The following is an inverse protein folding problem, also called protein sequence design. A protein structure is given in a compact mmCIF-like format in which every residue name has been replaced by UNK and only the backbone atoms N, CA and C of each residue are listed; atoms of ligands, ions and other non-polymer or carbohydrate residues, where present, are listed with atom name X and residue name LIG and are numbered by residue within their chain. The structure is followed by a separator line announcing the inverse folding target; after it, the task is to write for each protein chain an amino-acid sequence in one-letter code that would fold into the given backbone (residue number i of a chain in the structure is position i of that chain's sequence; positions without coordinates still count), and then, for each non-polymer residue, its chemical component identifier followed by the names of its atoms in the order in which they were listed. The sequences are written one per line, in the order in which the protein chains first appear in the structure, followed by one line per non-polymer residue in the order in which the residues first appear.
data_IF_808991704362
#
_entry.id   IF_808991704362
#
_cell.length_a   1.000
_cell.length_b   1.000
_cell.length_c   1.000
_cell.angle_alpha   90.00
_cell.angle_beta   90.00
_cell.angle_gamma   90.00
#
_symmetry.space_group_name_H-M   'P 1'
#
loop_
_entity.id
_entity.type
_entity.pdbx_description
1 polymer ?
2 non-polymer ?
3 non-polymer ?
4 non-polymer ?
5 water ?
#
# COMPACT_ATOMS: atom_id res chain seq x y z
N UNK A 4 -21.32 -4.20 -9.46
CA UNK A 4 -20.94 -5.20 -8.41
C UNK A 4 -20.07 -4.58 -7.29
N UNK A 5 -18.84 -4.17 -7.63
CA UNK A 5 -17.95 -3.54 -6.64
C UNK A 5 -18.17 -2.02 -6.58
N UNK A 6 -19.41 -1.64 -6.24
CA UNK A 6 -19.90 -0.25 -6.31
C UNK A 6 -19.23 0.76 -5.37
N UNK A 7 -18.47 0.26 -4.39
CA UNK A 7 -17.76 1.13 -3.44
C UNK A 7 -16.42 1.66 -3.92
N UNK A 8 -15.89 1.02 -4.98
CA UNK A 8 -14.58 1.36 -5.56
C UNK A 8 -14.51 2.80 -6.13
N UNK A 9 -15.60 3.21 -6.81
CA UNK A 9 -15.63 4.44 -7.55
C UNK A 9 -15.14 5.67 -6.79
N UNK A 10 -15.63 5.86 -5.56
CA UNK A 10 -15.27 7.06 -4.83
C UNK A 10 -13.77 7.08 -4.50
N UNK A 11 -13.22 5.92 -4.12
CA UNK A 11 -11.75 5.83 -3.90
C UNK A 11 -10.96 6.12 -5.17
N UNK A 12 -11.33 5.49 -6.28
CA UNK A 12 -10.61 5.74 -7.52
C UNK A 12 -10.71 7.24 -7.94
N UNK A 13 -11.85 7.89 -7.64
CA UNK A 13 -11.99 9.30 -7.98
C UNK A 13 -11.05 10.17 -7.12
N UNK A 14 -10.87 9.83 -5.84
CA UNK A 14 -9.93 10.57 -4.99
C UNK A 14 -8.47 10.39 -5.51
N UNK A 15 -8.13 9.22 -6.05
CA UNK A 15 -6.78 9.03 -6.61
C UNK A 15 -6.60 9.83 -7.89
N UNK A 16 -7.61 9.78 -8.77
CA UNK A 16 -7.58 10.44 -10.06
C UNK A 16 -7.36 11.97 -9.92
N UNK A 17 -7.90 12.56 -8.86
CA UNK A 17 -7.67 14.00 -8.60
C UNK A 17 -6.17 14.32 -8.48
N UNK A 18 -5.43 13.46 -7.79
CA UNK A 18 -3.99 13.71 -7.63
C UNK A 18 -3.27 13.38 -8.95
N UNK A 19 -3.61 12.24 -9.56
CA UNK A 19 -3.09 11.90 -10.88
C UNK A 19 -3.34 12.96 -11.99
N UNK A 20 -4.42 13.74 -11.89
CA UNK A 20 -4.66 14.77 -12.91
C UNK A 20 -3.87 16.06 -12.62
N UNK A 21 -3.31 16.19 -11.41
CA UNK A 21 -2.65 17.43 -10.98
C UNK A 21 -1.17 17.45 -11.42
N UNK A 22 -0.74 18.56 -12.02
CA UNK A 22 0.67 18.76 -12.38
C UNK A 22 1.12 20.18 -11.99
N UNK A 23 1.16 20.47 -10.70
CA UNK A 23 1.28 21.85 -10.26
C UNK A 23 2.67 22.47 -10.50
N UNK A 24 3.68 21.63 -10.74
CA UNK A 24 5.02 22.11 -11.06
C UNK A 24 5.26 22.05 -12.55
N UNK A 25 4.22 21.70 -13.31
CA UNK A 25 4.27 21.65 -14.77
C UNK A 25 5.45 20.77 -15.18
N UNK A 26 5.48 19.56 -14.65
CA UNK A 26 6.68 18.73 -14.75
C UNK A 26 6.55 17.55 -15.68
N UNK A 27 5.37 17.36 -16.27
CA UNK A 27 5.11 16.15 -17.02
C UNK A 27 6.18 15.85 -18.07
N UNK A 28 6.49 16.84 -18.92
CA UNK A 28 7.41 16.61 -20.03
C UNK A 28 8.82 16.39 -19.50
N UNK A 29 9.10 16.88 -18.31
CA UNK A 29 10.40 16.77 -17.71
C UNK A 29 10.60 15.37 -17.10
N UNK A 30 9.62 14.90 -16.34
CA UNK A 30 9.77 13.61 -15.68
C UNK A 30 9.87 12.48 -16.72
N UNK A 31 9.20 12.60 -17.86
CA UNK A 31 9.38 11.61 -18.95
C UNK A 31 10.82 11.41 -19.39
N UNK A 32 11.69 12.41 -19.18
CA UNK A 32 13.12 12.32 -19.56
C UNK A 32 13.97 11.46 -18.60
N UNK A 33 13.43 11.20 -17.41
CA UNK A 33 14.16 10.49 -16.35
C UNK A 33 14.64 9.05 -16.69
N UNK A 34 13.79 8.19 -17.29
CA UNK A 34 14.27 6.85 -17.64
C UNK A 34 15.54 6.84 -18.50
N UNK A 35 15.63 7.77 -19.43
CA UNK A 35 16.82 7.86 -20.31
C UNK A 35 18.06 8.16 -19.46
N UNK A 36 17.90 9.06 -18.50
CA UNK A 36 19.02 9.48 -17.66
C UNK A 36 19.43 8.36 -16.72
N UNK A 37 18.44 7.63 -16.24
CA UNK A 37 18.72 6.48 -15.37
C UNK A 37 19.49 5.40 -16.10
N UNK A 38 19.08 5.11 -17.33
CA UNK A 38 19.75 4.11 -18.17
C UNK A 38 21.21 4.53 -18.42
N UNK A 39 21.41 5.83 -18.54
CA UNK A 39 22.75 6.34 -18.80
C UNK A 39 23.54 6.61 -17.50
N UNK A 40 22.92 6.35 -16.35
CA UNK A 40 23.54 6.57 -15.02
C UNK A 40 24.07 7.99 -14.90
N UNK A 41 23.32 8.95 -15.45
CA UNK A 41 23.78 10.33 -15.56
C UNK A 41 23.31 11.09 -14.33
N UNK A 42 24.08 11.01 -13.26
CA UNK A 42 23.70 11.59 -11.99
C UNK A 42 23.62 13.13 -12.05
N UNK A 43 24.64 13.79 -12.64
CA UNK A 43 24.54 15.25 -12.82
C UNK A 43 23.31 15.66 -13.63
N UNK A 44 23.03 14.94 -14.72
CA UNK A 44 21.84 15.18 -15.52
C UNK A 44 20.53 14.99 -14.77
N UNK A 45 20.46 13.98 -13.90
CA UNK A 45 19.26 13.75 -13.07
C UNK A 45 19.02 14.94 -12.11
N UNK A 46 20.08 15.37 -11.45
CA UNK A 46 20.00 16.58 -10.61
C UNK A 46 19.58 17.82 -11.41
N UNK A 47 20.19 18.02 -12.57
CA UNK A 47 19.88 19.20 -13.40
C UNK A 47 18.42 19.20 -13.83
N UNK A 48 17.90 18.03 -14.16
CA UNK A 48 16.52 17.91 -14.56
C UNK A 48 15.55 18.21 -13.40
N UNK A 49 15.84 17.66 -12.23
CA UNK A 49 15.08 17.98 -11.04
C UNK A 49 15.07 19.49 -10.76
N UNK A 50 16.22 20.14 -10.91
CA UNK A 50 16.31 21.59 -10.60
C UNK A 50 15.53 22.47 -11.59
N UNK A 51 15.20 21.92 -12.75
CA UNK A 51 14.36 22.62 -13.70
C UNK A 51 12.95 22.87 -13.15
N UNK A 52 12.47 22.04 -12.23
CA UNK A 52 11.13 22.22 -11.67
C UNK A 52 11.00 22.27 -10.14
N UNK A 53 12.09 21.95 -9.44
CA UNK A 53 12.08 22.01 -8.00
C UNK A 53 11.82 23.45 -7.53
N UNK A 54 10.78 23.67 -6.72
CA UNK A 54 10.56 25.04 -6.20
C UNK A 54 11.69 25.48 -5.25
N UNK A 55 12.13 26.74 -5.36
CA UNK A 55 13.22 27.25 -4.50
C UNK A 55 12.73 28.36 -3.58
N UNK A 56 11.45 28.68 -3.67
CA UNK A 56 10.92 29.83 -2.96
C UNK A 56 9.81 29.43 -2.00
N UNK A 57 9.82 28.17 -1.59
CA UNK A 57 8.72 27.63 -0.81
C UNK A 57 7.51 27.33 -1.66
N UNK A 58 6.53 26.67 -1.06
CA UNK A 58 5.36 26.16 -1.77
C UNK A 58 4.38 27.29 -2.06
N UNK A 59 3.73 27.26 -3.26
CA UNK A 59 2.66 28.20 -3.57
C UNK A 59 1.57 28.15 -2.50
N UNK A 60 1.11 29.31 -2.04
CA UNK A 60 0.21 29.36 -0.88
C UNK A 60 -1.20 28.84 -1.16
N UNK A 61 -1.59 28.71 -2.43
CA UNK A 61 -2.93 28.24 -2.78
C UNK A 61 -3.04 26.71 -2.92
N UNK A 62 -1.91 26.03 -2.80
CA UNK A 62 -1.87 24.57 -2.82
C UNK A 62 -2.68 23.94 -1.70
N UNK A 63 -3.42 22.90 -2.02
CA UNK A 63 -4.03 22.03 -1.02
C UNK A 63 -3.35 20.67 -1.03
N UNK A 64 -4.01 19.67 -0.48
CA UNK A 64 -3.44 18.33 -0.39
C UNK A 64 -3.07 17.80 -1.78
N UNK A 65 -3.95 18.03 -2.75
CA UNK A 65 -3.80 17.45 -4.08
C UNK A 65 -2.53 17.92 -4.80
N UNK A 66 -2.32 19.23 -4.83
CA UNK A 66 -1.10 19.81 -5.41
C UNK A 66 0.18 19.34 -4.67
N UNK A 67 0.18 19.35 -3.35
CA UNK A 67 1.38 18.98 -2.61
C UNK A 67 1.71 17.48 -2.84
N UNK A 68 0.70 16.63 -2.84
CA UNK A 68 0.91 15.19 -3.14
C UNK A 68 1.43 14.99 -4.57
N UNK A 69 0.87 15.73 -5.52
CA UNK A 69 1.34 15.66 -6.90
C UNK A 69 2.79 16.15 -7.05
N UNK A 70 3.15 17.22 -6.34
CA UNK A 70 4.52 17.71 -6.33
C UNK A 70 5.47 16.66 -5.72
N UNK A 71 5.05 16.02 -4.63
CA UNK A 71 5.88 15.00 -3.99
C UNK A 71 6.09 13.83 -4.94
N UNK A 72 5.05 13.52 -5.72
CA UNK A 72 5.17 12.43 -6.67
C UNK A 72 6.31 12.73 -7.65
N UNK A 73 6.26 13.93 -8.24
CA UNK A 73 7.16 14.27 -9.36
C UNK A 73 8.59 14.47 -8.88
N UNK A 74 8.76 15.07 -7.70
CA UNK A 74 10.10 15.15 -7.10
C UNK A 74 10.50 13.75 -6.68
N UNK A 75 9.54 13.01 -6.13
CA UNK A 75 9.79 11.66 -5.62
C UNK A 75 10.51 10.70 -6.54
N UNK A 76 10.11 10.66 -7.82
CA UNK A 76 10.85 9.80 -8.74
C UNK A 76 12.36 10.06 -8.83
N UNK A 77 12.76 11.33 -8.64
CA UNK A 77 14.15 11.71 -8.55
C UNK A 77 14.86 11.20 -7.32
N UNK A 78 14.12 11.03 -6.22
CA UNK A 78 14.70 10.59 -4.95
C UNK A 78 15.17 9.14 -5.04
N UNK A 79 14.27 8.26 -5.44
CA UNK A 79 14.67 6.87 -5.61
C UNK A 79 15.74 6.69 -6.68
N UNK A 80 15.68 7.49 -7.74
CA UNK A 80 16.67 7.44 -8.81
C UNK A 80 18.04 7.84 -8.27
N UNK A 81 18.14 8.98 -7.60
CA UNK A 81 19.44 9.40 -7.08
C UNK A 81 20.04 8.34 -6.14
N UNK A 82 19.22 7.75 -5.28
CA UNK A 82 19.70 6.77 -4.31
C UNK A 82 20.09 5.47 -5.06
N UNK A 83 19.34 5.13 -6.12
CA UNK A 83 19.69 3.97 -6.98
C UNK A 83 21.13 4.05 -7.50
N UNK A 84 21.59 5.25 -7.84
CA UNK A 84 22.99 5.44 -8.29
C UNK A 84 24.01 5.67 -7.16
N UNK A 85 23.57 5.56 -5.91
CA UNK A 85 24.51 5.53 -4.77
C UNK A 85 24.56 6.86 -4.02
N UNK A 86 23.58 7.75 -4.27
CA UNK A 86 23.59 9.10 -3.68
C UNK A 86 22.39 9.43 -2.77
N UNK A 87 22.66 10.00 -1.59
CA UNK A 87 21.58 10.59 -0.80
C UNK A 87 21.08 11.87 -1.47
N UNK A 88 19.81 11.86 -1.89
CA UNK A 88 19.30 13.03 -2.63
C UNK A 88 19.44 14.33 -1.82
N UNK A 89 19.15 14.29 -0.54
CA UNK A 89 19.24 15.50 0.29
C UNK A 89 20.68 16.04 0.32
N UNK A 90 21.65 15.15 0.13
CA UNK A 90 23.04 15.53 0.12
C UNK A 90 23.48 16.14 -1.18
N UNK A 91 22.93 15.70 -2.33
CA UNK A 91 23.42 16.23 -3.62
C UNK A 91 22.56 17.33 -4.25
N UNK A 92 21.39 17.60 -3.64
CA UNK A 92 20.48 18.64 -4.16
C UNK A 92 20.23 19.68 -3.08
N UNK A 93 21.00 20.79 -3.11
CA UNK A 93 20.82 21.78 -2.05
C UNK A 93 19.43 22.41 -2.14
N UNK A 94 18.81 22.66 -0.99
CA UNK A 94 17.45 23.21 -0.97
C UNK A 94 16.39 22.15 -1.10
N UNK A 95 16.79 20.91 -1.38
CA UNK A 95 15.77 19.84 -1.52
C UNK A 95 15.07 19.42 -0.21
N UNK A 96 15.84 19.18 0.83
CA UNK A 96 15.28 18.65 2.05
C UNK A 96 14.16 19.56 2.66
N UNK A 97 14.37 20.89 2.70
CA UNK A 97 13.26 21.75 3.21
C UNK A 97 11.94 21.62 2.44
N UNK A 98 12.04 21.51 1.12
CA UNK A 98 10.87 21.33 0.26
C UNK A 98 10.21 19.96 0.61
N UNK A 99 11.02 18.91 0.78
CA UNK A 99 10.48 17.56 1.12
C UNK A 99 9.74 17.64 2.44
N UNK A 100 10.33 18.31 3.43
CA UNK A 100 9.71 18.46 4.75
C UNK A 100 8.42 19.31 4.72
N UNK A 101 8.43 20.37 3.91
CA UNK A 101 7.24 21.20 3.66
C UNK A 101 6.12 20.39 3.01
N UNK A 102 6.47 19.50 2.08
CA UNK A 102 5.46 18.65 1.42
C UNK A 102 4.93 17.55 2.36
N UNK A 103 5.81 17.01 3.22
CA UNK A 103 5.39 16.08 4.27
C UNK A 103 4.34 16.76 5.19
N UNK A 104 4.62 18.02 5.56
CA UNK A 104 3.71 18.81 6.41
C UNK A 104 2.34 19.03 5.71
N UNK A 105 2.38 19.36 4.42
CA UNK A 105 1.15 19.67 3.64
C UNK A 105 0.30 18.42 3.38
N UNK A 106 0.92 17.25 3.35
CA UNK A 106 0.20 16.00 3.06
C UNK A 106 0.01 15.06 4.27
N UNK A 107 0.67 15.37 5.39
CA UNK A 107 0.70 14.46 6.56
C UNK A 107 1.17 13.05 6.17
N UNK A 108 2.16 13.02 5.30
CA UNK A 108 2.76 11.78 4.83
C UNK A 108 4.28 11.92 4.98
N UNK A 109 5.05 10.83 4.76
CA UNK A 109 6.49 11.01 4.92
C UNK A 109 7.08 11.98 3.88
N UNK A 110 8.31 12.47 4.12
CA UNK A 110 8.99 13.39 3.21
C UNK A 110 9.73 12.71 2.01
N UNK A 111 9.10 11.71 1.40
CA UNK A 111 9.55 11.16 0.11
C UNK A 111 8.35 10.51 -0.58
N UNK A 112 8.58 9.89 -1.74
CA UNK A 112 7.51 9.23 -2.47
C UNK A 112 7.13 7.92 -1.74
N UNK A 113 5.83 7.65 -1.75
CA UNK A 113 5.29 6.40 -1.23
C UNK A 113 4.64 5.65 -2.39
N UNK A 114 4.25 4.40 -2.12
CA UNK A 114 3.49 3.64 -3.08
C UNK A 114 2.33 4.42 -3.72
N UNK A 115 1.56 5.11 -2.89
CA UNK A 115 0.45 5.91 -3.41
C UNK A 115 0.87 6.85 -4.51
N UNK A 116 1.95 7.61 -4.24
CA UNK A 116 2.46 8.58 -5.23
C UNK A 116 2.77 7.94 -6.58
N UNK A 117 3.36 6.74 -6.57
CA UNK A 117 3.91 6.16 -7.79
C UNK A 117 2.91 5.26 -8.53
N UNK A 118 1.79 4.90 -7.88
CA UNK A 118 0.79 4.07 -8.53
C UNK A 118 -0.50 4.86 -8.77
N UNK A 119 -1.38 4.93 -7.76
CA UNK A 119 -2.72 5.47 -8.00
C UNK A 119 -2.75 6.97 -8.16
N UNK A 120 -1.75 7.66 -7.62
CA UNK A 120 -1.66 9.12 -7.83
C UNK A 120 -0.87 9.51 -9.08
N UNK A 121 -0.47 8.51 -9.85
CA UNK A 121 0.40 8.69 -11.00
C UNK A 121 -0.48 8.50 -12.24
N UNK A 122 -0.50 9.48 -13.16
CA UNK A 122 -1.41 9.31 -14.32
C UNK A 122 -1.01 8.11 -15.17
N UNK A 123 -1.98 7.54 -15.88
CA UNK A 123 -1.82 6.28 -16.62
C UNK A 123 -1.38 6.42 -18.10
N UNK A 124 -1.57 7.58 -18.72
CA UNK A 124 -1.26 7.71 -20.15
C UNK A 124 0.25 7.56 -20.42
N UNK A 125 0.58 6.99 -21.57
CA UNK A 125 1.99 6.89 -22.01
C UNK A 125 2.70 8.25 -22.03
N UNK A 126 1.99 9.32 -22.36
CA UNK A 126 2.65 10.62 -22.38
C UNK A 126 2.63 11.37 -21.02
N UNK A 127 2.21 10.69 -19.96
CA UNK A 127 2.10 11.33 -18.62
C UNK A 127 2.67 10.47 -17.50
N UNK A 128 2.54 9.14 -17.60
CA UNK A 128 2.94 8.24 -16.50
C UNK A 128 4.41 8.44 -16.15
N UNK A 129 4.64 8.76 -14.87
CA UNK A 129 6.00 8.85 -14.31
C UNK A 129 6.52 7.43 -14.04
N UNK A 130 7.83 7.28 -14.20
CA UNK A 130 8.49 5.99 -14.11
C UNK A 130 9.97 6.17 -13.72
N UNK A 131 10.52 5.26 -12.92
CA UNK A 131 11.96 5.26 -12.73
C UNK A 131 12.68 4.82 -14.01
N UNK A 132 12.23 3.71 -14.59
CA UNK A 132 13.02 3.02 -15.58
C UNK A 132 12.44 3.08 -16.98
N UNK A 133 11.14 3.34 -17.10
CA UNK A 133 10.47 3.21 -18.42
C UNK A 133 10.25 1.79 -18.92
N UNK A 134 10.59 0.81 -18.09
CA UNK A 134 10.54 -0.61 -18.50
C UNK A 134 9.11 -1.13 -18.43
N UNK A 135 8.77 -2.10 -19.29
CA UNK A 135 7.43 -2.70 -19.30
C UNK A 135 7.13 -3.32 -17.94
N UNK A 136 8.10 -4.01 -17.35
CA UNK A 136 7.88 -4.62 -16.03
C UNK A 136 7.51 -3.62 -14.94
N UNK A 137 8.10 -2.43 -14.97
CA UNK A 137 7.70 -1.40 -13.99
C UNK A 137 6.25 -0.97 -14.26
N UNK A 138 5.91 -0.78 -15.53
CA UNK A 138 4.51 -0.44 -15.86
C UNK A 138 3.53 -1.53 -15.39
N UNK A 139 3.91 -2.80 -15.52
CA UNK A 139 3.02 -3.89 -15.10
C UNK A 139 2.90 -3.93 -13.57
N UNK A 140 4.00 -3.63 -12.88
CA UNK A 140 3.99 -3.54 -11.43
C UNK A 140 3.03 -2.46 -10.96
N UNK A 141 3.06 -1.28 -11.58
CA UNK A 141 2.11 -0.24 -11.22
C UNK A 141 0.71 -0.71 -11.47
N UNK A 142 0.47 -1.34 -12.62
CA UNK A 142 -0.89 -1.83 -12.93
C UNK A 142 -1.36 -2.85 -11.88
N UNK A 143 -0.47 -3.70 -11.40
CA UNK A 143 -0.89 -4.72 -10.44
C UNK A 143 -1.41 -4.09 -9.13
N UNK A 144 -0.86 -2.94 -8.75
CA UNK A 144 -1.33 -2.24 -7.56
C UNK A 144 -2.62 -1.49 -7.83
N UNK A 145 -2.72 -0.88 -9.02
CA UNK A 145 -3.94 -0.22 -9.44
C UNK A 145 -5.13 -1.15 -9.49
N UNK A 146 -4.88 -2.43 -9.77
CA UNK A 146 -5.99 -3.41 -9.81
C UNK A 146 -6.75 -3.43 -8.46
N UNK A 147 -6.03 -3.38 -7.34
CA UNK A 147 -6.65 -3.66 -6.04
C UNK A 147 -6.70 -2.54 -5.01
N UNK A 148 -5.94 -1.45 -5.21
CA UNK A 148 -5.86 -0.41 -4.16
C UNK A 148 -7.24 0.14 -3.76
N UNK A 149 -8.05 0.57 -4.73
CA UNK A 149 -9.34 1.18 -4.43
C UNK A 149 -10.24 0.15 -3.76
N UNK A 150 -10.17 -1.08 -4.26
CA UNK A 150 -10.96 -2.15 -3.73
C UNK A 150 -10.52 -2.49 -2.31
N UNK A 151 -9.21 -2.30 -2.02
CA UNK A 151 -8.68 -2.59 -0.68
C UNK A 151 -9.16 -1.55 0.31
N UNK A 152 -9.17 -0.30 -0.12
CA UNK A 152 -9.69 0.80 0.67
C UNK A 152 -11.18 0.61 0.96
N UNK A 153 -11.95 0.15 -0.04
CA UNK A 153 -13.35 -0.16 0.23
C UNK A 153 -13.44 -1.27 1.26
N UNK A 154 -12.57 -2.28 1.13
CA UNK A 154 -12.51 -3.38 2.07
C UNK A 154 -12.21 -2.95 3.51
N UNK A 155 -11.29 -1.99 3.69
CA UNK A 155 -11.01 -1.45 5.02
C UNK A 155 -12.31 -0.86 5.61
N UNK A 156 -13.01 -0.03 4.83
CA UNK A 156 -14.27 0.55 5.28
C UNK A 156 -15.27 -0.54 5.68
N UNK A 157 -15.42 -1.58 4.84
CA UNK A 157 -16.32 -2.71 5.13
C UNK A 157 -15.96 -3.47 6.43
N UNK A 158 -14.66 -3.66 6.67
CA UNK A 158 -14.16 -4.33 7.86
C UNK A 158 -14.53 -3.54 9.14
N UNK A 159 -14.34 -2.23 9.07
CA UNK A 159 -14.69 -1.33 10.15
C UNK A 159 -16.22 -1.37 10.39
N UNK A 160 -16.99 -1.44 9.30
CA UNK A 160 -18.44 -1.50 9.42
C UNK A 160 -18.88 -2.83 10.03
N UNK A 161 -18.32 -3.92 9.53
CA UNK A 161 -18.58 -5.26 10.04
C UNK A 161 -18.28 -5.39 11.53
N UNK A 162 -17.26 -4.68 11.99
CA UNK A 162 -16.85 -4.70 13.39
C UNK A 162 -18.01 -4.35 14.35
N UNK A 163 -18.91 -3.45 13.94
CA UNK A 163 -20.09 -3.14 14.77
C UNK A 163 -21.34 -3.96 14.39
N UNK A 164 -21.16 -5.04 13.63
CA UNK A 164 -22.31 -5.87 13.25
C UNK A 164 -22.36 -7.17 14.05
N UNK A 165 -23.52 -7.43 14.65
CA UNK A 165 -23.74 -8.62 15.46
C UNK A 165 -23.76 -9.86 14.58
N UNK A 166 -23.05 -10.89 15.04
CA UNK A 166 -23.04 -12.22 14.42
C UNK A 166 -24.43 -12.87 14.36
N UNK A 167 -25.32 -12.45 15.27
CA UNK A 167 -26.72 -12.91 15.31
C UNK A 167 -27.56 -12.33 14.17
N UNK A 168 -27.10 -11.24 13.57
CA UNK A 168 -27.79 -10.61 12.46
C UNK A 168 -27.42 -11.29 11.14
N UNK A 169 -28.39 -11.45 10.22
CA UNK A 169 -28.08 -11.88 8.84
C UNK A 169 -27.19 -10.89 8.08
N UNK A 170 -27.11 -9.65 8.58
CA UNK A 170 -26.21 -8.65 8.03
C UNK A 170 -24.74 -9.08 8.19
N UNK A 171 -24.43 -9.93 9.17
CA UNK A 171 -23.04 -10.34 9.35
C UNK A 171 -22.54 -11.16 8.17
N UNK A 172 -23.32 -12.15 7.75
CA UNK A 172 -22.97 -12.99 6.61
C UNK A 172 -22.86 -12.17 5.30
N UNK A 173 -23.83 -11.27 5.08
CA UNK A 173 -23.90 -10.42 3.91
C UNK A 173 -22.71 -9.48 3.77
N UNK A 174 -22.35 -8.82 4.88
CA UNK A 174 -21.23 -7.90 4.91
C UNK A 174 -19.93 -8.66 4.64
N UNK A 175 -19.80 -9.82 5.27
CA UNK A 175 -18.61 -10.67 5.13
C UNK A 175 -18.44 -11.15 3.68
N UNK A 176 -19.56 -11.57 3.08
CA UNK A 176 -19.59 -11.97 1.66
C UNK A 176 -19.14 -10.83 0.74
N UNK A 177 -19.69 -9.65 0.95
CA UNK A 177 -19.29 -8.44 0.25
C UNK A 177 -17.80 -8.13 0.48
N UNK A 178 -17.36 -8.16 1.75
CA UNK A 178 -15.93 -8.01 2.06
C UNK A 178 -15.01 -8.95 1.26
N UNK A 179 -15.41 -10.22 1.18
CA UNK A 179 -14.65 -11.25 0.47
C UNK A 179 -14.45 -10.89 -1.01
N UNK A 180 -15.49 -10.29 -1.58
CA UNK A 180 -15.50 -9.95 -3.00
C UNK A 180 -14.51 -8.83 -3.29
N UNK A 181 -14.40 -7.87 -2.38
CA UNK A 181 -13.45 -6.79 -2.56
C UNK A 181 -12.02 -7.30 -2.41
N UNK A 182 -11.80 -8.20 -1.46
CA UNK A 182 -10.45 -8.74 -1.18
C UNK A 182 -9.92 -9.67 -2.28
N UNK A 183 -10.84 -10.17 -3.10
CA UNK A 183 -10.49 -10.99 -4.28
C UNK A 183 -9.61 -10.18 -5.26
N UNK A 184 -9.82 -8.87 -5.35
CA UNK A 184 -8.89 -8.01 -6.11
C UNK A 184 -7.39 -8.17 -5.76
N UNK A 185 -7.05 -8.36 -4.47
CA UNK A 185 -5.65 -8.67 -4.09
C UNK A 185 -5.14 -9.93 -4.80
N UNK A 186 -6.00 -10.94 -4.88
CA UNK A 186 -5.68 -12.18 -5.59
C UNK A 186 -5.45 -11.85 -7.06
N UNK A 187 -6.36 -11.10 -7.66
CA UNK A 187 -6.20 -10.68 -9.06
C UNK A 187 -4.88 -9.90 -9.33
N UNK A 188 -4.48 -9.04 -8.38
CA UNK A 188 -3.16 -8.38 -8.43
C UNK A 188 -1.98 -9.35 -8.50
N UNK A 189 -1.98 -10.37 -7.66
CA UNK A 189 -0.83 -11.28 -7.65
C UNK A 189 -0.84 -12.20 -8.87
N UNK A 190 -2.01 -12.62 -9.30
CA UNK A 190 -2.13 -13.36 -10.56
C UNK A 190 -1.57 -12.54 -11.75
N UNK A 191 -1.85 -11.23 -11.75
CA UNK A 191 -1.38 -10.32 -12.81
C UNK A 191 0.12 -10.17 -12.75
N UNK A 192 0.65 -9.95 -11.54
CA UNK A 192 2.07 -9.87 -11.33
C UNK A 192 2.79 -11.16 -11.79
N UNK A 193 2.19 -12.32 -11.53
CA UNK A 193 2.74 -13.60 -11.99
C UNK A 193 2.85 -13.71 -13.51
N UNK A 194 1.80 -13.24 -14.19
CA UNK A 194 1.71 -13.33 -15.63
C UNK A 194 2.67 -12.33 -16.30
N UNK A 195 2.75 -11.11 -15.76
CA UNK A 195 3.37 -10.04 -16.53
C UNK A 195 4.74 -9.54 -16.07
N UNK A 196 5.13 -9.82 -14.83
CA UNK A 196 6.37 -9.25 -14.29
C UNK A 196 7.41 -10.34 -14.14
N UNK A 197 8.50 -10.22 -14.89
CA UNK A 197 9.67 -11.07 -14.77
C UNK A 197 10.42 -10.81 -13.47
N UNK A 198 10.58 -11.85 -12.64
CA UNK A 198 11.43 -11.74 -11.44
C UNK A 198 12.92 -11.36 -11.70
N UNK A 199 13.50 -11.83 -12.81
CA UNK A 199 14.82 -11.39 -13.28
C UNK A 199 14.91 -9.86 -13.41
N UNK A 200 13.96 -9.26 -14.12
CA UNK A 200 13.98 -7.83 -14.37
C UNK A 200 13.60 -7.08 -13.10
N UNK A 201 12.73 -7.66 -12.29
CA UNK A 201 12.36 -7.01 -11.07
C UNK A 201 13.56 -6.85 -10.15
N UNK A 202 14.24 -7.95 -9.86
CA UNK A 202 15.34 -7.96 -8.90
C UNK A 202 16.52 -7.14 -9.39
N UNK A 203 16.86 -7.26 -10.67
CA UNK A 203 18.04 -6.61 -11.22
C UNK A 203 17.81 -5.16 -11.60
N UNK A 204 16.59 -4.85 -12.01
CA UNK A 204 16.34 -3.58 -12.69
C UNK A 204 15.46 -2.62 -11.90
N UNK A 205 14.51 -3.14 -11.11
CA UNK A 205 13.54 -2.28 -10.43
C UNK A 205 13.87 -2.09 -8.96
N UNK A 206 14.11 -3.21 -8.29
CA UNK A 206 14.41 -3.26 -6.85
C UNK A 206 15.48 -2.23 -6.40
N UNK A 207 16.53 -2.00 -7.23
CA UNK A 207 17.54 -0.98 -6.86
C UNK A 207 17.03 0.43 -6.66
N UNK A 208 15.83 0.73 -7.22
CA UNK A 208 15.20 2.04 -7.06
C UNK A 208 14.42 2.24 -5.77
N UNK A 209 14.28 1.19 -4.95
CA UNK A 209 13.47 1.25 -3.73
C UNK A 209 14.25 1.28 -2.39
N UNK A 210 15.50 1.70 -2.44
CA UNK A 210 16.32 1.79 -1.23
C UNK A 210 15.86 2.97 -0.36
N UNK A 211 16.11 2.88 0.95
CA UNK A 211 15.71 4.00 1.81
C UNK A 211 16.60 5.22 1.58
N UNK A 212 16.07 6.40 1.88
CA UNK A 212 16.86 7.62 1.85
C UNK A 212 16.80 8.28 3.23
N UNK A 213 17.78 9.14 3.51
CA UNK A 213 17.77 9.88 4.78
C UNK A 213 17.22 11.30 4.62
N UNK A 214 16.21 11.61 5.42
CA UNK A 214 15.62 12.95 5.47
C UNK A 214 15.31 13.28 6.91
N UNK A 215 15.61 14.51 7.34
CA UNK A 215 15.27 14.93 8.71
C UNK A 215 15.88 14.05 9.81
N UNK A 216 17.06 13.51 9.54
CA UNK A 216 17.81 12.69 10.48
C UNK A 216 17.20 11.34 10.76
N UNK A 217 16.42 10.84 9.82
CA UNK A 217 16.01 9.43 9.85
C UNK A 217 15.89 8.84 8.44
N UNK A 218 15.65 7.54 8.40
CA UNK A 218 15.59 6.76 7.19
C UNK A 218 14.14 6.50 6.77
N UNK A 219 13.81 6.82 5.52
CA UNK A 219 12.48 6.46 4.97
C UNK A 219 12.59 5.45 3.85
N UNK A 220 11.79 4.39 3.96
CA UNK A 220 11.79 3.27 3.00
C UNK A 220 11.27 3.71 1.64
N UNK A 221 11.64 2.95 0.61
CA UNK A 221 11.18 3.17 -0.75
C UNK A 221 9.75 2.65 -0.99
N UNK A 222 9.15 3.05 -2.12
CA UNK A 222 7.70 2.95 -2.34
C UNK A 222 7.22 1.58 -2.80
N UNK A 223 7.40 0.54 -1.98
CA UNK A 223 6.95 -0.81 -2.34
C UNK A 223 5.48 -1.15 -2.06
N UNK A 224 5.00 -2.18 -2.75
CA UNK A 224 3.62 -2.65 -2.59
C UNK A 224 3.30 -3.09 -1.14
N UNK A 225 4.33 -3.43 -0.38
CA UNK A 225 4.21 -3.69 1.07
C UNK A 225 3.51 -2.55 1.82
N UNK A 226 3.58 -1.34 1.28
CA UNK A 226 2.94 -0.20 1.89
C UNK A 226 1.40 -0.18 1.74
N UNK A 227 0.83 -1.08 0.95
CA UNK A 227 -0.64 -1.18 0.80
C UNK A 227 -1.25 -1.37 2.18
N UNK A 228 -2.36 -0.66 2.48
CA UNK A 228 -2.87 -0.72 3.88
C UNK A 228 -3.63 -2.02 4.23
N UNK A 229 -3.30 -3.12 3.56
CA UNK A 229 -3.80 -4.43 3.93
C UNK A 229 -3.49 -4.76 5.41
N UNK A 230 -2.30 -4.38 5.88
CA UNK A 230 -1.94 -4.63 7.29
C UNK A 230 -2.86 -3.90 8.27
N UNK A 231 -3.40 -2.75 7.85
CA UNK A 231 -4.39 -2.06 8.69
C UNK A 231 -5.70 -2.84 8.72
N UNK A 232 -6.16 -3.29 7.54
CA UNK A 232 -7.39 -4.08 7.46
C UNK A 232 -7.34 -5.27 8.42
N UNK A 233 -6.24 -6.02 8.37
CA UNK A 233 -6.09 -7.24 9.17
C UNK A 233 -5.81 -6.97 10.63
N UNK A 234 -5.16 -5.83 10.93
CA UNK A 234 -5.06 -5.35 12.32
C UNK A 234 -6.49 -5.30 12.93
N UNK A 235 -7.44 -4.72 12.22
CA UNK A 235 -8.83 -4.65 12.66
C UNK A 235 -9.49 -6.04 12.64
N UNK A 236 -9.26 -6.76 11.55
CA UNK A 236 -9.89 -8.05 11.37
C UNK A 236 -9.46 -9.13 12.39
N UNK A 237 -8.15 -9.32 12.58
CA UNK A 237 -7.65 -10.40 13.49
C UNK A 237 -6.40 -10.10 14.30
N UNK A 238 -5.61 -9.11 13.88
CA UNK A 238 -4.27 -8.90 14.47
C UNK A 238 -4.07 -7.82 15.54
N UNK A 239 -5.09 -7.03 15.85
CA UNK A 239 -4.94 -5.94 16.83
C UNK A 239 -4.41 -6.36 18.23
N UNK A 240 -4.83 -7.53 18.70
CA UNK A 240 -4.42 -8.04 20.02
C UNK A 240 -3.25 -9.04 20.02
N UNK A 241 -2.57 -9.19 18.89
CA UNK A 241 -1.47 -10.12 18.78
C UNK A 241 -0.25 -9.68 19.61
N UNK A 242 0.38 -10.64 20.27
CA UNK A 242 1.59 -10.37 21.07
C UNK A 242 2.87 -10.79 20.34
N UNK A 243 2.72 -11.24 19.08
CA UNK A 243 3.84 -11.61 18.22
C UNK A 243 4.64 -10.37 17.85
N UNK A 244 5.87 -10.32 18.36
CA UNK A 244 6.71 -9.13 18.28
C UNK A 244 7.14 -8.80 16.85
N UNK A 245 7.46 -9.82 16.07
CA UNK A 245 7.85 -9.65 14.67
C UNK A 245 6.70 -9.00 13.87
N UNK A 246 5.48 -9.46 14.15
CA UNK A 246 4.28 -8.97 13.48
C UNK A 246 3.99 -7.52 13.86
N UNK A 247 4.01 -7.26 15.16
CA UNK A 247 3.79 -5.92 15.70
C UNK A 247 4.78 -4.92 15.07
N UNK A 248 6.04 -5.32 14.98
CA UNK A 248 7.08 -4.46 14.40
C UNK A 248 6.89 -4.24 12.92
N UNK A 249 6.41 -5.27 12.22
CA UNK A 249 6.06 -5.14 10.80
C UNK A 249 5.03 -4.04 10.59
N UNK A 250 3.94 -4.08 11.34
CA UNK A 250 2.84 -3.13 11.18
C UNK A 250 3.32 -1.72 11.52
N UNK A 251 4.12 -1.60 12.57
CA UNK A 251 4.59 -0.29 13.03
C UNK A 251 5.58 0.32 12.05
N UNK A 252 6.32 -0.53 11.36
CA UNK A 252 7.24 -0.14 10.31
C UNK A 252 6.56 0.59 9.16
N UNK A 253 5.43 0.07 8.71
CA UNK A 253 4.80 0.60 7.50
C UNK A 253 3.70 1.63 7.79
N UNK A 254 3.26 1.67 9.05
CA UNK A 254 2.23 2.60 9.46
C UNK A 254 2.41 4.04 8.95
N UNK A 255 3.64 4.60 9.05
CA UNK A 255 3.82 5.99 8.61
C UNK A 255 3.50 6.26 7.13
N UNK A 256 3.50 5.22 6.30
CA UNK A 256 3.36 5.35 4.86
C UNK A 256 1.95 5.25 4.32
N UNK A 257 0.98 4.90 5.18
CA UNK A 257 -0.42 4.79 4.72
C UNK A 257 -1.15 6.12 4.96
N UNK A 258 -2.30 6.34 4.31
CA UNK A 258 -3.09 7.56 4.50
C UNK A 258 -3.35 7.86 5.99
N UNK A 259 -3.35 9.15 6.34
CA UNK A 259 -3.68 9.55 7.71
C UNK A 259 -4.91 8.85 8.27
N UNK A 260 -5.95 8.72 7.47
CA UNK A 260 -7.22 8.11 7.94
C UNK A 260 -7.00 6.66 8.35
N UNK A 261 -6.11 5.94 7.67
CA UNK A 261 -5.83 4.54 8.05
C UNK A 261 -4.89 4.39 9.25
N UNK A 262 -3.98 5.33 9.43
CA UNK A 262 -3.24 5.44 10.70
C UNK A 262 -4.20 5.67 11.89
N UNK A 263 -5.28 6.43 11.68
CA UNK A 263 -6.27 6.67 12.75
C UNK A 263 -7.12 5.41 12.98
N UNK A 264 -7.52 4.73 11.90
CA UNK A 264 -8.20 3.43 12.02
C UNK A 264 -7.33 2.46 12.83
N UNK A 265 -6.05 2.41 12.49
CA UNK A 265 -5.12 1.53 13.18
C UNK A 265 -5.09 1.82 14.70
N UNK A 266 -4.97 3.09 15.07
CA UNK A 266 -4.91 3.53 16.47
C UNK A 266 -6.19 3.22 17.22
N UNK A 267 -7.33 3.52 16.60
CA UNK A 267 -8.64 3.22 17.19
C UNK A 267 -8.76 1.77 17.66
N UNK A 268 -8.21 0.83 16.87
CA UNK A 268 -8.41 -0.60 17.16
C UNK A 268 -7.29 -1.27 17.95
N UNK A 269 -6.17 -0.56 18.10
CA UNK A 269 -4.99 -1.11 18.80
C UNK A 269 -5.28 -1.48 20.23
N UNK A 270 -4.70 -2.61 20.67
CA UNK A 270 -4.95 -3.12 21.99
C UNK A 270 -6.27 -3.87 22.05
N UNK A 271 -7.38 -3.14 21.87
CA UNK A 271 -8.75 -3.66 21.78
C UNK A 271 -8.87 -5.02 21.04
N UNK A 272 -9.83 -5.88 21.47
CA UNK A 272 -10.07 -7.12 20.71
C UNK A 272 -10.38 -6.93 19.21
N UNK A 273 -9.83 -7.81 18.37
CA UNK A 273 -10.02 -7.72 16.94
C UNK A 273 -11.41 -8.26 16.59
N UNK A 274 -11.83 -7.96 15.36
CA UNK A 274 -13.14 -8.38 14.88
C UNK A 274 -13.41 -9.87 15.19
N UNK A 275 -12.55 -10.76 14.69
CA UNK A 275 -12.79 -12.20 14.90
C UNK A 275 -12.76 -12.66 16.36
N UNK A 276 -12.03 -11.96 17.23
CA UNK A 276 -12.01 -12.29 18.67
C UNK A 276 -13.42 -12.04 19.24
N UNK A 277 -13.98 -10.90 18.89
CA UNK A 277 -15.33 -10.52 19.29
C UNK A 277 -16.36 -11.44 18.64
N UNK A 278 -16.22 -11.70 17.34
CA UNK A 278 -17.14 -12.62 16.67
C UNK A 278 -17.14 -14.00 17.34
N UNK A 279 -15.96 -14.56 17.60
CA UNK A 279 -15.86 -15.91 18.17
C UNK A 279 -16.38 -15.94 19.60
N UNK A 280 -16.20 -14.87 20.34
CA UNK A 280 -16.75 -14.78 21.69
C UNK A 280 -18.25 -14.80 21.59
N UNK A 281 -18.78 -14.07 20.61
CA UNK A 281 -20.22 -13.99 20.44
C UNK A 281 -20.76 -15.37 20.08
N UNK A 282 -20.07 -16.06 19.18
CA UNK A 282 -20.46 -17.42 18.78
C UNK A 282 -20.45 -18.41 19.97
N UNK A 283 -19.44 -18.31 20.83
CA UNK A 283 -19.37 -19.20 21.99
C UNK A 283 -20.48 -18.96 23.01
N UNK A 284 -20.93 -17.71 23.16
CA UNK A 284 -21.98 -17.39 24.11
C UNK A 284 -23.36 -17.83 23.60
N UNK A 285 -23.63 -17.55 22.32
CA UNK A 285 -24.96 -17.75 21.71
C UNK A 285 -25.15 -19.16 21.16
N UNK A 286 -24.08 -19.74 20.62
CA UNK A 286 -24.14 -21.11 20.09
C UNK A 286 -24.34 -21.12 18.58
N UNK A 287 -23.76 -22.13 17.94
CA UNK A 287 -23.88 -22.31 16.49
C UNK A 287 -25.21 -22.94 16.01
N UNK A 288 -26.15 -23.21 16.93
CA UNK A 288 -27.54 -23.59 16.58
C UNK A 288 -28.24 -22.39 15.91
N UNK A 289 -27.80 -21.19 16.24
CA UNK A 289 -28.31 -20.00 15.60
C UNK A 289 -27.85 -19.96 14.13
N UNK A 290 -28.82 -20.01 13.21
CA UNK A 290 -28.57 -20.00 11.76
C UNK A 290 -27.66 -18.85 11.30
N UNK A 291 -27.87 -17.67 11.87
CA UNK A 291 -27.10 -16.49 11.49
C UNK A 291 -25.66 -16.59 11.97
N UNK A 292 -25.47 -17.18 13.15
CA UNK A 292 -24.14 -17.41 13.67
C UNK A 292 -23.35 -18.35 12.76
N UNK A 293 -23.97 -19.49 12.38
CA UNK A 293 -23.38 -20.44 11.42
C UNK A 293 -23.03 -19.77 10.09
N UNK A 294 -23.99 -19.04 9.52
CA UNK A 294 -23.77 -18.35 8.25
C UNK A 294 -22.71 -17.26 8.35
N UNK A 295 -22.72 -16.51 9.45
CA UNK A 295 -21.72 -15.49 9.73
C UNK A 295 -20.33 -16.10 9.78
N UNK A 296 -20.18 -17.16 10.56
CA UNK A 296 -18.87 -17.81 10.70
C UNK A 296 -18.36 -18.40 9.40
N UNK A 297 -19.27 -18.95 8.61
CA UNK A 297 -18.92 -19.56 7.33
C UNK A 297 -18.40 -18.49 6.38
N UNK A 298 -19.10 -17.36 6.36
CA UNK A 298 -18.74 -16.23 5.48
C UNK A 298 -17.38 -15.66 5.91
N UNK A 299 -17.15 -15.64 7.20
CA UNK A 299 -15.92 -15.12 7.75
C UNK A 299 -14.72 -16.01 7.36
N UNK A 300 -14.92 -17.34 7.39
CA UNK A 300 -13.91 -18.29 6.94
C UNK A 300 -13.51 -18.05 5.47
N UNK A 301 -14.48 -17.74 4.60
CA UNK A 301 -14.20 -17.38 3.21
C UNK A 301 -13.36 -16.11 3.08
N UNK A 302 -13.52 -15.16 4.00
CA UNK A 302 -12.68 -13.97 4.07
C UNK A 302 -11.22 -14.42 4.27
N UNK A 303 -11.00 -15.34 5.22
CA UNK A 303 -9.65 -15.83 5.49
C UNK A 303 -9.09 -16.62 4.31
N UNK A 304 -9.94 -17.40 3.66
CA UNK A 304 -9.55 -18.10 2.43
C UNK A 304 -8.99 -17.14 1.36
N UNK A 305 -9.69 -16.03 1.12
CA UNK A 305 -9.23 -15.12 0.08
C UNK A 305 -7.93 -14.40 0.48
N UNK A 306 -7.78 -14.06 1.77
CA UNK A 306 -6.53 -13.52 2.23
C UNK A 306 -5.41 -14.51 1.96
N UNK A 307 -5.71 -15.79 2.13
CA UNK A 307 -4.69 -16.83 1.95
C UNK A 307 -4.39 -17.07 0.47
N UNK A 308 -5.39 -16.86 -0.39
CA UNK A 308 -5.20 -16.92 -1.84
C UNK A 308 -4.37 -15.75 -2.39
N UNK A 309 -4.32 -14.64 -1.66
CA UNK A 309 -3.36 -13.58 -1.96
C UNK A 309 -1.99 -13.93 -1.39
N UNK A 310 -1.97 -14.26 -0.10
CA UNK A 310 -0.73 -14.34 0.68
C UNK A 310 0.22 -15.49 0.27
N UNK A 311 -0.30 -16.70 0.09
CA UNK A 311 0.58 -17.83 -0.29
C UNK A 311 1.20 -17.70 -1.69
N UNK A 312 0.39 -17.30 -2.72
CA UNK A 312 1.02 -17.04 -4.02
C UNK A 312 1.95 -15.82 -4.01
N UNK A 313 1.69 -14.83 -3.16
CA UNK A 313 2.58 -13.66 -3.09
C UNK A 313 3.96 -14.09 -2.58
N UNK A 314 3.98 -14.98 -1.58
CA UNK A 314 5.23 -15.55 -1.05
C UNK A 314 6.07 -16.30 -2.10
N UNK A 315 5.43 -17.00 -3.02
CA UNK A 315 6.17 -17.67 -4.09
C UNK A 315 6.73 -16.68 -5.11
N UNK A 316 5.94 -15.67 -5.46
CA UNK A 316 6.41 -14.56 -6.30
C UNK A 316 7.68 -13.91 -5.74
N UNK A 317 7.63 -13.53 -4.47
CA UNK A 317 8.77 -12.96 -3.76
C UNK A 317 9.98 -13.90 -3.70
N UNK A 318 9.76 -15.18 -3.44
CA UNK A 318 10.88 -16.14 -3.41
C UNK A 318 11.51 -16.32 -4.79
N UNK A 319 10.68 -16.35 -5.83
CA UNK A 319 11.17 -16.49 -7.21
C UNK A 319 12.07 -15.29 -7.59
N UNK A 320 11.74 -14.10 -7.09
CA UNK A 320 12.56 -12.90 -7.28
C UNK A 320 13.90 -12.97 -6.55
N UNK A 321 13.86 -13.26 -5.25
CA UNK A 321 15.07 -13.44 -4.43
C UNK A 321 15.95 -14.64 -4.83
N UNK A 322 15.39 -15.57 -5.60
CA UNK A 322 16.14 -16.71 -6.12
C UNK A 322 17.28 -16.27 -7.03
N UNK A 323 17.02 -15.25 -7.86
CA UNK A 323 18.07 -14.64 -8.70
C UNK A 323 18.61 -13.35 -8.09
N UNK A 336 13.85 -14.91 0.65
CA UNK A 336 12.98 -13.77 0.98
C UNK A 336 13.07 -13.38 2.47
N UNK A 337 12.66 -12.13 2.79
CA UNK A 337 12.48 -11.75 4.19
C UNK A 337 11.57 -12.71 4.94
N UNK A 338 12.09 -13.23 6.05
CA UNK A 338 11.43 -14.21 6.91
C UNK A 338 10.04 -13.80 7.41
N UNK A 339 9.81 -12.49 7.44
CA UNK A 339 8.55 -11.91 7.87
C UNK A 339 7.34 -12.43 7.10
N UNK A 340 7.53 -12.68 5.81
CA UNK A 340 6.46 -13.18 4.93
C UNK A 340 5.94 -14.55 5.38
N UNK A 341 6.85 -15.47 5.63
CA UNK A 341 6.52 -16.79 6.14
C UNK A 341 5.76 -16.74 7.45
N UNK A 342 6.21 -15.86 8.35
CA UNK A 342 5.61 -15.74 9.68
C UNK A 342 4.19 -15.16 9.60
N UNK A 343 3.99 -14.19 8.72
CA UNK A 343 2.67 -13.60 8.53
C UNK A 343 1.69 -14.64 7.98
N UNK A 344 2.19 -15.44 7.03
CA UNK A 344 1.44 -16.54 6.45
C UNK A 344 0.96 -17.49 7.55
N UNK A 345 1.87 -17.83 8.46
CA UNK A 345 1.57 -18.73 9.58
C UNK A 345 0.49 -18.14 10.47
N UNK A 346 0.63 -16.86 10.79
CA UNK A 346 -0.37 -16.15 11.59
C UNK A 346 -1.75 -16.17 10.96
N UNK A 347 -1.80 -16.05 9.62
CA UNK A 347 -3.08 -16.01 8.88
C UNK A 347 -3.77 -17.38 8.95
N UNK A 348 -2.98 -18.45 8.78
CA UNK A 348 -3.49 -19.81 8.88
C UNK A 348 -4.11 -20.10 10.27
N UNK A 349 -3.45 -19.63 11.33
CA UNK A 349 -3.91 -19.84 12.69
C UNK A 349 -5.20 -19.07 12.97
N UNK A 350 -5.26 -17.84 12.47
CA UNK A 350 -6.50 -17.07 12.48
C UNK A 350 -7.65 -17.81 11.74
N UNK A 351 -7.44 -18.21 10.49
CA UNK A 351 -8.45 -19.01 9.79
C UNK A 351 -8.87 -20.28 10.57
N UNK A 352 -7.88 -20.97 11.13
CA UNK A 352 -8.14 -22.19 11.89
C UNK A 352 -9.00 -21.96 13.13
N UNK A 353 -8.82 -20.83 13.79
CA UNK A 353 -9.70 -20.44 14.90
C UNK A 353 -11.15 -20.32 14.41
N UNK A 354 -11.34 -19.75 13.23
CA UNK A 354 -12.67 -19.57 12.65
C UNK A 354 -13.30 -20.93 12.28
N UNK A 355 -12.51 -21.80 11.66
CA UNK A 355 -12.95 -23.16 11.34
C UNK A 355 -13.30 -24.01 12.54
N UNK A 356 -12.50 -23.90 13.61
CA UNK A 356 -12.75 -24.69 14.81
C UNK A 356 -14.08 -24.31 15.48
N UNK A 357 -14.47 -23.04 15.34
CA UNK A 357 -15.75 -22.58 15.88
C UNK A 357 -16.96 -23.22 15.18
N UNK A 358 -16.74 -23.79 14.00
CA UNK A 358 -17.81 -24.42 13.21
C UNK A 358 -17.89 -25.94 13.32
X LIG B 1 6.00 -5.76 -2.05
X LIG B 1 6.70 -4.61 -1.86
X LIG C 1 5.50 -7.60 1.20
X LIG C 1 8.23 -8.99 -2.53
X LIG C 1 4.75 -7.79 -5.67
X LIG C 1 1.85 -6.76 -1.95
X LIG C 1 6.59 -7.99 0.46
X LIG C 1 7.92 -8.25 0.96
X LIG C 1 8.68 -8.64 -0.08
X LIG C 1 7.84 -8.64 -1.26
X LIG C 1 10.18 -9.03 -0.07
X LIG C 1 8.35 -8.09 2.43
X LIG C 1 8.75 -6.62 2.65
X LIG C 1 9.96 -6.23 1.83
X LIG C 1 9.84 -5.39 0.89
X LIG C 1 11.07 -6.78 2.10
X LIG C 1 7.54 -8.79 -3.69
X LIG C 1 8.04 -9.03 -5.01
X LIG C 1 7.09 -8.69 -5.89
X LIG C 1 5.95 -8.22 -5.14
X LIG C 1 9.47 -9.58 -5.26
X LIG C 1 7.10 -8.75 -7.45
X LIG C 1 7.90 -9.51 -8.18
X LIG C 1 3.63 -7.43 -4.96
X LIG C 1 2.33 -7.08 -5.48
X LIG C 1 1.50 -6.81 -4.44
X LIG C 1 2.30 -6.98 -3.23
X LIG C 1 1.95 -7.06 -6.98
X LIG C 1 0.02 -6.38 -4.44
X LIG C 1 -0.56 -5.73 -5.45
X LIG C 1 2.52 -6.93 -0.77
X LIG C 1 1.92 -6.85 0.54
X LIG C 1 3.06 -7.09 1.52
X LIG C 1 4.23 -7.33 0.72
X LIG C 1 0.44 -6.53 0.88
X LIG C 1 2.96 -7.15 3.06
X LIG C 1 2.98 -8.66 3.40
X LIG C 1 1.63 -9.34 3.27
X LIG C 1 1.60 -10.59 3.11
X LIG C 1 0.56 -8.69 3.35
X LIG C 1 6.58 -8.25 -0.88
X LIG C 1 6.25 -8.30 -3.80
X LIG C 1 3.57 -7.32 -3.59
X LIG C 1 3.88 -7.22 -0.62
X LIG C 1 5.08 -7.77 -2.22
X LIG D 1 0.33 10.32 12.94
X LIG D 1 0.45 10.23 14.38
X LIG D 1 -0.68 11.34 12.58
X LIG D 1 1.65 10.68 12.41
X LIG D 1 -0.07 9.03 12.40
#
# INVERSE_FOLDING_TARGET
MERTLDRVGVFAATHAAVAASDPLQARALVLQLPGLNRNKDVPGIVGLLREFLPVRGLPSGWGFVEAAAAMRDIGFFLGSLKRHGHEPAEVVPGLEPVLLDLARATNLPPRETLLHVTVWNPTAADAQRSYTGLPDEAHLLESVRISMAALEAAIALTVELFDVSLRSPEFAQRSDELEAYLQKMVESIVYAYRFISPQVFYDELRPFYEPIRVGGQSYLGPGAVEMPLFVLEHVLWGSQSDDQTYREFKETYLPYVLPAYRAVYARFSGEPALIDRALDEARAVGTRDEHVRAGLTALERVFKVLLRFRAPHLKLAERAYEVGQSGPEIGSGGYAPSMLGELLTLTYAARSRVRAALDES
CYN C N
HEM CHA CHB CHC CHD C1A C2A C3A C4A CMA CAA CBA CGA O1A O2A C1B C2B C3B C4B CMB CAB CBB C1C C2C C3C C4C CMC CAC CBC C1D C2D C3D C4D CMD CAD CBD CGD O1D O2D NA NB NC ND FE
SO4 S O1 O2 O3 O4
#
